data_IF_955690355033
#
_entry.id   IF_955690355033
#
_cell.length_a   1.000
_cell.length_b   1.000
_cell.length_c   1.000
_cell.angle_alpha   90.00
_cell.angle_beta   90.00
_cell.angle_gamma   90.00
#
_symmetry.space_group_name_H-M   'P 1'
#
loop_
_entity.id
_entity.type
_entity.pdbx_description
1 polymer ?
#
# COMPACT_ATOMS: atom_id res chain seq x y z
N UNK A 1 -25.52 -2.84 24.43
CA UNK A 1 -24.39 -2.41 24.52
C UNK A 1 -24.08 -2.04 22.82
N UNK A 2 -23.56 -0.99 23.19
CA UNK A 2 -23.63 0.06 22.11
C UNK A 2 -22.77 -0.20 21.10
N UNK A 3 -22.75 -1.06 19.90
CA UNK A 3 -22.42 -1.37 18.56
C UNK A 3 -22.74 0.21 17.84
N UNK A 4 -21.48 1.40 18.39
CA UNK A 4 -21.98 2.77 18.00
C UNK A 4 -20.76 2.93 16.92
N UNK A 5 -20.99 2.76 15.41
CA UNK A 5 -20.59 3.32 14.58
C UNK A 5 -19.13 4.08 14.38
N UNK A 6 -18.05 2.55 14.33
CA UNK A 6 -17.12 2.60 14.07
C UNK A 6 -17.03 3.24 12.37
N UNK A 7 -16.68 4.50 12.34
CA UNK A 7 -16.48 5.14 10.68
C UNK A 7 -15.85 3.72 9.79
N UNK A 8 -16.83 3.66 8.42
CA UNK A 8 -16.61 2.68 7.81
C UNK A 8 -14.76 3.10 7.18
N UNK A 9 -13.87 1.59 6.98
CA UNK A 9 -12.76 1.60 6.79
C UNK A 9 -13.09 2.15 5.61
N UNK A 10 -11.82 2.93 5.97
CA UNK A 10 -11.02 3.50 4.63
C UNK A 10 -9.71 3.39 4.20
N UNK A 11 -9.49 3.03 2.58
CA UNK A 11 -8.37 3.03 2.15
C UNK A 11 -7.92 3.67 2.53
N UNK A 12 -6.62 4.00 3.27
CA UNK A 12 -5.60 4.87 3.41
C UNK A 12 -4.63 5.10 2.49
N UNK A 13 -3.49 4.02 2.43
CA UNK A 13 -2.35 3.75 1.14
C UNK A 13 -2.28 2.16 0.80
N UNK A 14 -1.30 1.91 0.23
CA UNK A 14 -0.70 0.73 -0.14
C UNK A 14 0.61 0.14 0.30
N UNK A 15 1.38 -0.51 1.15
CA UNK A 15 2.00 -0.73 1.52
C UNK A 15 2.76 -2.23 0.81
N UNK A 16 3.95 -2.43 0.80
CA UNK A 16 4.93 -3.47 -0.08
C UNK A 16 5.27 -4.06 1.31
N UNK A 17 5.56 -5.25 1.33
CA UNK A 17 6.53 -6.25 2.57
C UNK A 17 7.53 -7.23 1.85
N UNK A 18 8.20 -7.44 2.68
CA UNK A 18 9.46 -8.43 2.58
C UNK A 18 8.94 -9.72 2.87
N UNK A 19 8.13 -9.97 3.33
CA UNK A 19 6.95 -11.29 3.57
C UNK A 19 5.33 -10.73 4.23
N UNK A 20 4.51 -12.02 4.60
CA UNK A 20 3.73 -11.50 4.64
C UNK A 20 3.00 -10.27 6.03
N UNK A 21 2.29 -9.91 5.86
CA UNK A 21 1.84 -8.59 6.74
C UNK A 21 2.12 -9.13 8.29
N UNK A 22 1.61 -9.90 7.93
CA UNK A 22 1.25 -10.65 10.00
C UNK A 22 2.60 -10.86 10.41
N UNK A 23 3.62 -11.19 9.34
CA UNK A 23 4.84 -11.31 9.93
C UNK A 23 5.88 -10.59 9.74
N UNK A 24 5.66 -9.47 9.52
CA UNK A 24 6.36 -7.94 9.93
C UNK A 24 7.07 -7.45 8.75
N UNK A 25 7.94 -6.80 8.41
CA UNK A 25 8.55 -5.96 7.41
C UNK A 25 8.03 -4.74 6.35
N UNK A 26 7.61 -4.16 6.45
CA UNK A 26 7.30 -3.34 5.73
C UNK A 26 8.53 -2.84 4.94
N UNK A 27 8.85 -2.84 3.80
CA UNK A 27 8.97 -2.37 2.44
C UNK A 27 9.74 -1.06 2.57
N UNK A 28 10.66 -0.28 2.58
CA UNK A 28 11.09 1.08 2.51
C UNK A 28 10.90 1.13 0.95
N UNK A 29 10.18 2.50 0.81
CA UNK A 29 10.06 2.95 -0.75
C UNK A 29 11.62 3.70 -1.07
N UNK A 30 11.96 3.23 -2.85
CA UNK A 30 13.22 3.41 -3.22
C UNK A 30 12.68 5.29 -3.24
N UNK A 31 12.03 6.03 -3.71
CA UNK A 31 11.59 6.92 -4.50
C UNK A 31 10.44 7.48 -4.07
N UNK A 32 10.36 8.75 -3.54
CA UNK A 32 8.88 9.43 -3.49
C UNK A 32 9.08 10.71 -3.83
N UNK A 33 8.36 10.96 -4.83
CA UNK A 33 7.94 12.19 -5.86
C UNK A 33 6.69 12.22 -5.24
N UNK A 34 6.71 13.79 -5.69
CA UNK A 34 5.62 14.76 -5.02
C UNK A 34 5.31 15.60 -6.20
N UNK A 35 4.12 15.71 -7.05
CA UNK A 35 3.25 16.53 -7.78
C UNK A 35 2.66 17.04 -7.05
N UNK A 36 2.20 18.26 -8.22
CA UNK A 36 0.80 19.24 -7.04
C UNK A 36 -0.11 18.63 -6.33
N UNK A 37 -0.80 17.49 -7.18
CA UNK A 37 -1.53 16.72 -7.25
C UNK A 37 -2.07 15.41 -6.65
N UNK A 38 -0.24 15.11 -6.95
CA UNK A 38 -0.16 13.34 -6.66
C UNK A 38 1.06 13.33 -5.98
N UNK A 39 1.24 12.03 -5.49
CA UNK A 39 2.53 11.65 -4.82
C UNK A 39 2.51 9.98 -5.58
N UNK A 40 4.07 10.03 -6.29
CA UNK A 40 4.09 8.21 -6.71
C UNK A 40 4.93 8.07 -5.84
N UNK A 41 5.51 6.66 -5.25
CA UNK A 41 5.73 6.25 -4.40
C UNK A 41 6.48 4.77 -5.22
N UNK A 42 7.52 4.52 -5.27
CA UNK A 42 8.65 3.13 -6.40
C UNK A 42 8.92 2.63 -4.94
N UNK A 43 9.23 0.88 -5.29
CA UNK A 43 10.00 0.26 -4.98
C UNK A 43 10.48 -0.84 -6.00
N UNK A 44 11.68 -0.84 -5.85
CA UNK A 44 12.36 -1.61 -6.69
C UNK A 44 12.53 -3.07 -5.62
N UNK A 45 12.19 -4.34 -6.26
CA UNK A 45 11.77 -5.68 -5.82
C UNK A 45 12.93 -6.74 -6.61
N UNK A 46 14.26 -6.53 -6.07
CA UNK A 46 15.42 -7.35 -6.10
C UNK A 46 15.20 -8.85 -5.59
N UNK A 47 15.06 -9.69 -6.62
CA UNK A 47 15.04 -11.12 -7.02
C UNK A 47 15.06 -11.50 -5.50
N UNK A 48 14.25 -12.00 -4.68
CA UNK A 48 14.80 -12.96 -3.19
C UNK A 48 13.63 -14.22 -3.29
N UNK A 49 14.43 -15.69 -2.66
CA UNK A 49 13.74 -16.50 -1.99
C UNK A 49 11.77 -16.84 -1.86
N UNK A 50 11.95 -15.26 -1.17
CA UNK A 50 10.29 -15.34 -0.77
C UNK A 50 9.64 -14.33 -1.37
N UNK A 51 8.46 -14.70 -1.79
CA UNK A 51 7.70 -13.11 -2.29
C UNK A 51 7.40 -11.91 -2.00
N UNK A 52 7.75 -11.02 -1.94
CA UNK A 52 7.23 -9.50 -1.51
C UNK A 52 5.73 -9.40 -1.50
N UNK A 53 4.87 -9.28 -0.47
CA UNK A 53 3.82 -8.36 -0.39
C UNK A 53 3.34 -7.02 -0.40
N UNK A 54 2.04 -6.89 -1.28
CA UNK A 54 1.30 -5.69 -0.78
C UNK A 54 0.70 -6.14 0.21
N UNK A 55 -0.09 -4.98 0.99
CA UNK A 55 -1.29 -4.82 1.94
C UNK A 55 -1.82 -3.25 1.66
N UNK A 56 -3.63 -3.34 1.70
CA UNK A 56 -3.81 -2.55 1.65
C UNK A 56 -4.07 -2.01 3.44
N UNK A 57 -3.26 -0.76 3.27
CA UNK A 57 -3.52 0.07 4.88
C UNK A 57 -5.32 0.79 4.81
N UNK A 58 -6.14 0.41 5.46
CA UNK A 58 -7.35 1.10 6.03
C UNK A 58 -6.78 2.06 7.89
N UNK A 59 -7.52 3.07 7.15
CA UNK A 59 -7.63 4.21 8.69
C UNK A 59 -8.96 3.28 9.04
N UNK A 60 -9.01 3.37 10.96
CA UNK A 60 -9.79 3.16 11.50
C UNK A 60 -10.57 1.53 11.82
N UNK A 61 -9.72 0.88 10.52
CA UNK A 61 -9.77 -0.44 11.34
C UNK A 61 -8.92 -1.31 11.71
N UNK A 62 -9.08 -2.86 11.52
CA UNK A 62 -8.23 -4.20 11.70
C UNK A 62 -7.97 -4.95 10.57
N UNK A 63 -8.58 -4.74 9.49
CA UNK A 63 -9.05 -5.56 8.29
C UNK A 63 -7.64 -5.25 7.94
N UNK A 64 -7.05 -6.87 7.27
CA UNK A 64 -5.59 -7.11 6.48
C UNK A 64 -6.25 -7.51 5.34
N UNK A 65 -5.71 -6.58 4.30
CA UNK A 65 -6.38 -7.40 3.01
C UNK A 65 -4.69 -6.80 2.28
N UNK A 66 -3.91 -8.58 1.98
CA UNK A 66 -2.91 -8.45 1.51
C UNK A 66 -2.50 -9.34 0.31
N UNK A 67 -2.20 -9.26 -0.35
CA UNK A 67 -1.59 -10.32 -1.65
C UNK A 67 -0.38 -10.86 -2.06
N UNK A 68 0.48 -11.62 -2.30
CA UNK A 68 1.40 -11.57 -2.73
C UNK A 68 1.76 -10.89 -3.97
N UNK A 69 2.75 -10.36 -4.34
CA UNK A 69 3.30 -9.87 -5.29
C UNK A 69 4.13 -11.22 -7.18
N UNK A 70 3.18 -10.72 -7.86
CA UNK A 70 3.90 -11.41 -9.19
C UNK A 70 5.60 -11.46 -8.57
N UNK A 71 5.90 -12.47 -9.03
CA UNK A 71 7.65 -13.13 -8.48
C UNK A 71 8.43 -12.61 -9.90
N UNK A 72 7.60 -12.39 -10.97
CA UNK A 72 8.16 -11.87 -12.18
C UNK A 72 8.63 -9.85 -11.98
N UNK A 73 7.60 -9.16 -11.31
CA UNK A 73 7.94 -8.03 -11.04
C UNK A 73 9.11 -7.65 -10.48
N UNK A 74 9.94 -6.61 -10.69
CA UNK A 74 10.97 -5.90 -10.44
C UNK A 74 10.53 -4.56 -10.11
N UNK A 75 9.67 -4.09 -9.95
CA UNK A 75 9.51 -2.87 -9.46
C UNK A 75 7.66 -2.61 -9.17
N UNK A 76 7.57 -2.23 -8.06
CA UNK A 76 5.96 -1.57 -7.91
C UNK A 76 5.85 -0.37 -7.95
N UNK A 77 4.97 0.63 -8.35
CA UNK A 77 4.66 2.20 -8.36
C UNK A 77 3.14 1.88 -7.93
N UNK A 78 2.70 3.27 -6.60
CA UNK A 78 1.85 3.76 -5.87
C UNK A 78 1.61 4.96 -6.18
N UNK A 79 0.95 5.61 -7.11
CA UNK A 79 0.28 6.68 -7.03
C UNK A 79 -0.70 7.25 -6.08
N UNK A 80 -0.88 7.79 -5.36
CA UNK A 80 -2.10 8.89 -4.43
C UNK A 80 -1.89 10.17 -4.89
N UNK A 81 -3.50 10.45 -4.63
CA UNK A 81 -3.58 12.04 -4.52
C UNK A 81 -3.31 12.87 -3.39
N UNK A 82 -3.18 13.51 -3.52
CA UNK A 82 -2.65 14.87 -2.74
C UNK A 82 -3.35 15.79 -2.31
N UNK A 83 -5.11 15.61 -2.92
CA UNK A 83 -6.12 15.95 -2.62
C UNK A 83 -6.61 16.12 -1.57
N UNK A 84 -7.11 17.17 -0.49
CA UNK A 84 -7.59 17.15 0.83
C UNK A 84 -9.06 16.54 1.07
N UNK A 85 -9.59 16.51 -0.12
CA UNK A 85 -11.15 16.18 -0.88
C UNK A 85 -11.61 14.67 -0.98
N UNK A 86 -10.43 13.73 -1.41
CA UNK A 86 -10.50 12.41 -1.24
C UNK A 86 -10.20 11.48 -0.05
N UNK A 87 -11.32 10.41 0.13
CA UNK A 87 -11.49 9.49 1.50
C UNK A 87 -10.41 8.46 1.24
N UNK A 88 -10.27 7.90 0.10
CA UNK A 88 -8.70 7.51 -0.42
C UNK A 88 -8.02 8.24 -1.47
N UNK A 89 -6.55 8.04 -0.70
CA UNK A 89 -5.62 8.67 -1.70
C UNK A 89 -5.17 7.73 -2.44
N UNK A 90 -5.27 6.71 -2.42
CA UNK A 90 -4.93 5.84 -3.67
C UNK A 90 -5.49 5.86 -5.10
N UNK A 91 -4.82 6.29 -6.26
CA UNK A 91 -5.35 6.42 -7.50
C UNK A 91 -5.25 4.96 -8.11
N UNK A 92 -3.65 4.34 -7.99
CA UNK A 92 -2.99 3.05 -8.88
C UNK A 92 -2.17 2.79 -7.93
N UNK A 93 -2.08 1.38 -7.61
CA UNK A 93 -0.98 0.40 -8.06
C UNK A 93 0.04 -0.74 -8.94
N UNK A 94 0.80 -0.52 -8.83
CA UNK A 94 1.24 -1.69 -10.36
C UNK A 94 2.57 -1.68 -10.48
N UNK A 95 2.51 -2.63 -10.82
CA UNK A 95 3.79 -3.71 -10.62
C UNK A 95 4.15 -4.56 -11.87
N UNK A 96 5.30 -4.10 -11.97
CA UNK A 96 6.25 -4.79 -13.59
C UNK A 96 7.51 -5.49 -13.26
#
# INVERSE_FOLDING_TARGET
MVDSELPPASLATIAVYTQHPSDGGNLVADHIEKFDQSQVTTWRLPPDSAPYWMACVYTQSRILLAKPIPADATQCRLTESLRTQQPSGVIAFLCE
#
